data_IF_892178746551
#
_entry.id   IF_892178746551
#
_cell.length_a   1.000
_cell.length_b   1.000
_cell.length_c   1.000
_cell.angle_alpha   90.00
_cell.angle_beta   90.00
_cell.angle_gamma   90.00
#
_symmetry.space_group_name_H-M   'P 1'
#
loop_
_entity.id
_entity.type
_entity.pdbx_description
1 polymer ?
#
# COMPACT_ATOMS: atom_id res chain seq x y z
N UNK A 1 -14.43 -6.60 -17.47
CA UNK A 1 -14.02 -5.85 -17.02
C UNK A 1 -12.77 -5.99 -16.07
N UNK A 2 -11.94 -5.26 -15.94
CA UNK A 2 -10.56 -5.80 -14.65
C UNK A 2 -10.53 -4.77 -13.67
N UNK A 3 -9.82 -5.36 -12.95
CA UNK A 3 -9.58 -4.68 -11.75
C UNK A 3 -9.25 -3.27 -11.47
N UNK A 4 -9.49 -2.12 -10.65
CA UNK A 4 -9.19 -0.86 -10.69
C UNK A 4 -7.70 -0.67 -10.43
N UNK A 5 -6.81 0.08 -11.21
CA UNK A 5 -5.12 0.16 -10.78
C UNK A 5 -5.54 1.25 -9.47
N UNK A 6 -4.43 1.22 -8.31
CA UNK A 6 -4.20 2.40 -7.36
C UNK A 6 -2.66 2.54 -7.36
N UNK A 7 -1.97 3.76 -6.51
CA UNK A 7 -0.72 3.92 -5.89
C UNK A 7 -0.32 2.17 -5.12
N UNK A 8 1.19 2.08 -5.74
CA UNK A 8 1.94 0.72 -5.29
C UNK A 8 1.20 -0.46 -5.98
N UNK A 9 0.49 -0.59 -7.21
CA UNK A 9 0.06 -1.46 -8.13
C UNK A 9 1.34 -1.71 -9.18
N UNK A 10 1.92 -2.91 -9.24
CA UNK A 10 2.98 -2.99 -10.39
C UNK A 10 2.68 -2.87 -11.65
N UNK A 11 3.58 -2.16 -12.63
CA UNK A 11 3.59 -2.61 -13.98
C UNK A 11 4.82 -3.48 -14.31
N UNK A 12 4.93 -4.34 -15.63
CA UNK A 12 6.27 -4.74 -16.13
C UNK A 12 6.31 -3.98 -16.80
N UNK A 13 7.67 -4.10 -17.24
CA UNK A 13 8.11 -3.11 -18.44
C UNK A 13 9.52 -4.49 -19.02
N UNK A 14 9.19 -4.69 -20.43
CA UNK A 14 10.01 -5.82 -21.28
C UNK A 14 11.11 -4.92 -21.59
N UNK A 15 11.37 -3.66 -21.64
CA UNK A 15 12.85 -3.15 -22.29
C UNK A 15 13.89 -3.43 -21.82
N UNK A 16 14.78 -3.57 -23.07
CA UNK A 16 16.23 -3.57 -22.71
C UNK A 16 16.83 -2.35 -23.51
N UNK A 17 17.39 -1.02 -22.91
CA UNK A 17 17.65 -0.38 -23.63
C UNK A 17 18.45 0.91 -22.73
N UNK A 18 19.84 1.39 -23.52
CA UNK A 18 20.85 0.84 -23.97
C UNK A 18 22.00 0.19 -23.13
N UNK A 19 22.28 -1.52 -22.62
CA UNK A 19 23.04 -1.55 -21.39
C UNK A 19 22.10 -3.00 -21.23
N UNK A 20 23.00 -3.84 -20.85
CA UNK A 20 22.59 -5.50 -19.80
C UNK A 20 21.76 -5.59 -19.09
N UNK A 21 20.94 -4.42 -18.75
CA UNK A 21 20.06 -3.99 -17.32
C UNK A 21 18.54 -3.90 -17.80
N UNK A 22 17.77 -4.88 -18.07
CA UNK A 22 16.57 -5.15 -18.04
C UNK A 22 15.75 -3.78 -16.81
N UNK A 23 14.75 -3.39 -17.88
CA UNK A 23 13.52 -3.14 -17.00
C UNK A 23 12.76 -4.05 -16.09
N UNK A 24 12.49 -4.19 -14.91
CA UNK A 24 11.27 -4.80 -14.37
C UNK A 24 10.40 -4.20 -14.53
N UNK A 25 9.91 -3.24 -14.88
CA UNK A 25 8.50 -2.34 -14.30
C UNK A 25 8.80 -1.33 -12.49
N UNK A 26 7.70 -1.39 -12.05
CA UNK A 26 7.61 -1.59 -10.52
C UNK A 26 6.31 -0.32 -10.00
N UNK A 27 6.00 0.27 -9.47
CA UNK A 27 5.09 0.66 -8.66
C UNK A 27 4.05 1.86 -9.51
N UNK A 28 2.76 1.73 -9.59
CA UNK A 28 2.73 3.63 -9.64
C UNK A 28 3.09 4.59 -8.37
N UNK A 29 2.80 5.09 -8.61
CA UNK A 29 3.81 6.40 -8.14
C UNK A 29 2.95 7.74 -7.21
N UNK A 30 1.90 8.14 -8.29
CA UNK A 30 1.08 9.16 -8.49
C UNK A 30 -0.37 8.60 -8.38
N UNK A 31 -1.23 9.05 -7.98
CA UNK A 31 -2.83 9.18 -7.78
C UNK A 31 -3.23 9.92 -7.07
N UNK A 32 -4.92 9.45 -6.98
CA UNK A 32 -6.30 10.50 -6.95
C UNK A 32 -6.59 10.88 -5.48
N UNK A 33 -5.22 11.25 -4.38
CA UNK A 33 -5.44 11.95 -2.96
C UNK A 33 -7.03 11.75 -2.14
N UNK A 34 -8.13 12.28 -3.24
CA UNK A 34 -9.45 11.88 -2.85
C UNK A 34 -10.47 10.93 -3.42
N UNK A 35 -9.90 9.82 -4.18
CA UNK A 35 -10.81 8.87 -4.27
C UNK A 35 -9.92 7.76 -4.42
N UNK A 36 -10.62 7.18 -3.14
CA UNK A 36 -9.68 5.76 -3.03
C UNK A 36 -10.13 4.25 -2.75
N UNK A 37 -9.71 3.23 -3.88
CA UNK A 37 -9.74 2.29 -3.83
C UNK A 37 -9.24 1.04 -3.34
N UNK A 38 -10.18 0.15 -2.76
CA UNK A 38 -9.23 -0.58 -1.49
C UNK A 38 -8.34 -0.05 -0.84
N UNK A 39 -8.90 1.06 0.10
CA UNK A 39 -8.09 1.78 0.71
C UNK A 39 -6.53 2.47 0.50
N UNK A 40 -6.51 2.50 -1.06
CA UNK A 40 -5.37 3.29 -1.53
C UNK A 40 -5.91 4.03 -2.52
N UNK A 41 -4.83 4.98 -2.57
CA UNK A 41 -5.25 6.16 -3.98
C UNK A 41 -5.20 5.66 -5.19
N UNK A 42 -6.53 6.03 -5.91
CA UNK A 42 -6.77 5.46 -7.41
C UNK A 42 -5.69 5.89 -8.62
N UNK A 43 -5.44 5.17 -9.22
CA UNK A 43 -4.41 5.39 -10.34
C UNK A 43 -5.36 6.04 -11.42
N UNK A 44 -4.64 7.04 -12.42
CA UNK A 44 -5.26 7.52 -13.62
C UNK A 44 -4.36 7.73 -14.55
N UNK A 45 -4.77 7.73 -15.53
CA UNK A 45 -4.04 8.10 -16.79
C UNK A 45 -3.31 9.50 -16.57
N UNK A 46 -2.09 9.05 -17.04
CA UNK A 46 -1.04 10.15 -17.22
C UNK A 46 -0.76 10.16 -15.43
N UNK A 47 -0.97 9.36 -14.63
CA UNK A 47 -0.31 9.26 -13.38
C UNK A 47 1.47 8.81 -13.60
N UNK A 48 2.21 8.83 -12.66
CA UNK A 48 3.72 8.78 -12.83
C UNK A 48 3.37 6.99 -12.24
N UNK A 49 4.59 6.28 -12.84
CA UNK A 49 5.15 4.93 -12.51
C UNK A 49 6.59 4.64 -12.26
N UNK A 50 6.99 3.88 -11.76
CA UNK A 50 8.67 3.78 -11.81
C UNK A 50 8.71 2.70 -12.16
N UNK A 51 9.81 2.75 -13.10
CA UNK A 51 10.50 1.53 -14.09
C UNK A 51 11.84 1.57 -13.93
N UNK A 52 12.37 0.57 -13.21
CA UNK A 52 13.53 0.24 -12.50
C UNK A 52 14.67 0.03 -14.10
N UNK A 53 15.87 0.34 -13.95
CA UNK A 53 16.50 1.17 -13.53
C UNK A 53 15.86 2.49 -13.56
N UNK A 54 15.12 2.85 -14.94
CA UNK A 54 15.11 4.55 -15.68
C UNK A 54 15.13 5.23 -14.15
N UNK A 55 13.73 5.03 -13.01
CA UNK A 55 12.90 5.54 -12.33
C UNK A 55 11.98 6.24 -12.95
N UNK A 56 11.46 7.68 -12.14
CA UNK A 56 10.14 7.94 -12.17
C UNK A 56 9.29 8.36 -13.64
N UNK A 57 10.02 8.28 -14.63
CA UNK A 57 10.16 8.99 -15.72
C UNK A 57 8.37 8.61 -16.84
N UNK A 58 8.29 7.12 -16.48
CA UNK A 58 7.23 6.71 -17.00
C UNK A 58 5.66 6.80 -16.59
N UNK A 59 4.89 6.80 -17.40
CA UNK A 59 3.07 6.90 -16.96
C UNK A 59 2.40 6.28 -17.57
N UNK A 60 1.66 6.03 -16.69
CA UNK A 60 0.08 5.69 -17.43
C UNK A 60 -0.14 6.08 -18.52
N UNK A 61 -0.37 5.37 -19.66
CA UNK A 61 -0.83 5.71 -20.95
C UNK A 61 -2.00 5.77 -21.28
N UNK A 62 -2.87 5.14 -20.99
CA UNK A 62 -4.39 5.06 -21.23
C UNK A 62 -5.18 4.26 -19.77
N UNK A 63 -6.14 4.39 -19.51
CA UNK A 63 -7.60 4.05 -18.67
C UNK A 63 -9.07 3.61 -19.24
N UNK A 64 -9.53 3.14 -18.31
CA UNK A 64 -11.30 3.11 -18.68
C UNK A 64 -11.44 4.80 -19.24
N UNK A 65 -12.21 4.07 -20.56
CA UNK A 65 -12.82 5.24 -21.40
C UNK A 65 -14.21 5.87 -20.50
N UNK A 66 -14.77 4.98 -19.92
CA UNK A 66 -16.10 5.56 -19.48
C UNK A 66 -16.23 5.58 -17.37
N UNK A 67 -14.82 5.27 -16.98
CA UNK A 67 -15.01 5.77 -16.19
C UNK A 67 -13.37 6.88 -15.31
N UNK A 68 -14.49 7.78 -15.22
CA UNK A 68 -13.70 9.34 -14.90
C UNK A 68 -12.98 9.46 -13.21
N UNK A 69 -11.83 9.72 -13.00
CA UNK A 69 -11.18 9.49 -11.71
C UNK A 69 -10.78 11.34 -12.01
N UNK A 70 -11.71 12.14 -11.24
CA UNK A 70 -10.94 13.64 -11.30
C UNK A 70 -10.65 13.95 -12.56
N UNK A 71 -11.74 14.14 -13.74
CA UNK A 71 -11.99 14.08 -15.00
C UNK A 71 -10.63 13.20 -15.89
N UNK A 72 -9.91 12.43 -15.19
CA UNK A 72 -9.37 11.99 -16.03
C UNK A 72 -9.41 10.04 -16.01
N UNK A 73 -8.95 9.44 -16.92
CA UNK A 73 -9.84 7.99 -17.21
C UNK A 73 -8.90 7.49 -16.16
N UNK A 74 -9.56 6.40 -15.13
CA UNK A 74 -9.40 5.54 -14.28
C UNK A 74 -8.46 4.51 -15.00
N UNK A 75 -6.88 4.45 -13.95
CA UNK A 75 -6.53 3.44 -14.78
C UNK A 75 -6.57 1.67 -14.15
N UNK A 76 -6.35 0.59 -15.00
CA UNK A 76 -6.70 -0.92 -14.38
C UNK A 76 -5.82 -1.84 -14.58
N UNK A 77 -5.78 -2.86 -14.05
CA UNK A 77 -4.95 -4.00 -14.62
C UNK A 77 -5.26 -3.94 -16.40
N UNK A 78 -3.99 -4.19 -16.47
CA UNK A 78 -3.62 -4.52 -18.15
C UNK A 78 -3.56 -3.23 -19.23
N UNK A 79 -3.65 -2.04 -18.55
CA UNK A 79 -3.66 -1.20 -19.07
C UNK A 79 -2.41 -0.06 -19.47
N UNK A 80 -1.81 0.09 -20.65
CA UNK A 80 -0.56 0.25 -20.68
C UNK A 80 0.47 1.31 -20.22
N UNK A 81 1.35 1.52 -19.96
CA UNK A 81 2.31 2.68 -19.96
C UNK A 81 3.09 3.22 -21.11
N UNK A 82 3.64 4.44 -20.61
CA UNK A 82 4.40 5.16 -21.89
C UNK A 82 5.70 4.57 -22.25
N UNK A 83 6.38 4.29 -21.71
CA UNK A 83 7.97 3.82 -21.72
C UNK A 83 7.87 2.90 -22.87
N UNK A 84 7.39 1.64 -23.32
CA UNK A 84 7.29 0.87 -24.62
C UNK A 84 6.56 0.63 -24.37
N UNK A 85 6.55 -0.16 -26.17
CA UNK A 85 5.28 -1.29 -25.97
C UNK A 85 5.41 -2.58 -25.59
N UNK A 86 4.07 -3.01 -24.59
CA UNK A 86 4.36 -3.90 -24.03
C UNK A 86 3.62 -3.68 -22.50
N UNK A 87 4.43 -2.41 -22.07
CA UNK A 87 4.32 -2.47 -20.93
C UNK A 87 2.79 -2.40 -20.48
N UNK A 88 2.85 -2.86 -19.24
CA UNK A 88 0.98 -2.62 -18.43
C UNK A 88 1.06 -2.97 -17.57
N UNK A 89 0.33 -2.21 -16.74
CA UNK A 89 -0.27 -2.51 -15.29
C UNK A 89 -0.47 -4.03 -14.96
N UNK A 90 0.40 -4.29 -13.97
CA UNK A 90 -0.17 -6.22 -13.84
C UNK A 90 -1.34 -6.17 -12.32
N UNK A 91 -0.61 -5.27 -11.57
CA UNK A 91 -1.72 -5.07 -10.68
C UNK A 91 -3.32 -4.52 -10.49
N UNK A 92 -3.71 -4.41 -9.45
CA UNK A 92 -4.79 -3.84 -9.27
C UNK A 92 -6.04 -4.66 -7.71
N UNK A 93 -6.92 -3.73 -7.73
CA UNK A 93 -7.76 -3.64 -6.62
C UNK A 93 -9.04 -5.24 -7.05
N UNK A 94 -8.60 -6.45 -6.47
CA UNK A 94 -9.62 -7.16 -6.82
C UNK A 94 -11.22 -7.35 -6.37
N UNK A 95 -11.31 -6.41 -5.34
CA UNK A 95 -12.49 -6.21 -5.01
C UNK A 95 -13.68 -5.04 -5.62
N UNK A 96 -12.30 -4.49 -6.71
CA UNK A 96 -12.72 -3.65 -7.75
C UNK A 96 -12.71 -3.44 -8.81
N UNK A 97 -13.91 -4.10 -9.96
CA UNK A 97 -13.53 -3.81 -11.07
C UNK A 97 -14.22 -2.72 -11.84
N UNK A 98 -14.00 -2.20 -13.39
CA UNK A 98 -14.38 -1.10 -13.31
C UNK A 98 -14.16 -0.93 -14.91
N UNK A 99 -14.88 0.10 -15.65
CA UNK A 99 -15.13 -0.44 -17.28
C UNK A 99 -16.23 -1.03 -17.72
N UNK A 100 -16.18 -0.98 -18.77
CA UNK A 100 -17.51 -2.01 -19.85
C UNK A 100 -17.17 -3.54 -19.74
N UNK A 101 -18.65 -3.47 -19.87
CA UNK A 101 -19.05 -5.35 -19.86
C UNK A 101 -19.86 -4.82 -21.08
N UNK A 102 -20.61 -6.13 -21.71
CA UNK A 102 -21.07 -6.37 -23.04
C UNK A 102 -22.65 -6.16 -22.16
N UNK A 103 -22.55 -6.96 -20.82
CA UNK A 103 -23.92 -5.93 -20.06
C UNK A 103 -24.24 -4.52 -19.93
N UNK A 104 -23.08 -3.84 -19.70
CA UNK A 104 -22.90 -2.16 -19.34
C UNK A 104 -23.38 -1.77 -20.62
N UNK A 105 -23.00 -2.63 -21.85
CA UNK A 105 -23.22 -2.03 -23.26
C UNK A 105 -24.64 -2.04 -23.32
N UNK A 106 -25.37 -2.81 -22.84
CA UNK A 106 -26.96 -3.32 -23.32
C UNK A 106 -27.65 -2.81 -22.22
N UNK A 107 -27.40 -2.24 -20.87
CA UNK A 107 -27.47 -1.75 -20.48
C UNK A 107 -28.02 -0.30 -20.45
N UNK A 108 -26.70 0.10 -20.87
CA UNK A 108 -26.67 1.65 -21.78
C UNK A 108 -27.85 1.79 -22.66
N UNK A 109 -27.97 0.79 -23.54
CA UNK A 109 -28.44 0.80 -24.88
C UNK A 109 -29.96 0.94 -24.20
N UNK A 110 -30.66 0.40 -23.83
CA UNK A 110 -31.94 -0.66 -23.18
C UNK A 110 -32.43 1.24 -21.90
N UNK A 111 -31.65 1.55 -21.50
CA UNK A 111 -31.77 2.98 -20.40
C UNK A 111 -32.07 4.23 -21.40
N UNK A 112 -31.23 3.57 -22.47
CA UNK A 112 -31.28 5.26 -23.42
C UNK A 112 -32.46 5.31 -24.00
N UNK A 113 -33.08 4.24 -24.01
CA UNK A 113 -34.30 3.63 -25.38
C UNK A 113 -35.54 3.30 -24.54
N UNK A 114 -35.23 3.63 -23.13
CA UNK A 114 -36.29 3.11 -22.62
C UNK A 114 -36.98 2.20 -21.93
N UNK A 115 -36.55 0.96 -22.70
CA UNK A 115 -36.71 -0.25 -22.85
C UNK A 115 -36.75 -1.42 -21.43
N UNK A 116 -37.41 -1.53 -20.34
CA UNK A 116 -37.06 -2.15 -19.05
C UNK A 116 -36.64 -3.13 -19.35
N UNK A 117 -35.58 -4.33 -19.18
CA UNK A 117 -34.96 -5.00 -18.91
C UNK A 117 -36.09 -6.34 -18.44
N UNK A 118 -36.27 -7.06 -18.84
CA UNK A 118 -36.93 -8.68 -18.67
C UNK A 118 -36.90 -9.44 -19.76
N UNK A 119 -36.15 -10.35 -19.01
CA UNK A 119 -36.26 -11.68 -20.45
C UNK A 119 -37.22 -12.45 -21.00
N UNK A 120 -38.09 -12.16 -20.16
CA UNK A 120 -39.89 -12.30 -20.75
C UNK A 120 -39.80 -11.28 -21.93
N UNK A 121 -39.88 -10.18 -22.09
CA UNK A 121 -40.03 -9.26 -22.83
C UNK A 121 -39.12 -9.19 -24.10
N UNK A 122 -37.82 -9.62 -23.80
CA UNK A 122 -36.82 -9.57 -24.94
C UNK A 122 -37.06 -10.95 -25.74
N UNK A 123 -37.49 -12.02 -25.04
CA UNK A 123 -38.09 -12.78 -25.46
C UNK A 123 -39.43 -13.03 -26.54
N UNK A 124 -40.01 -12.11 -25.78
CA UNK A 124 -41.59 -11.66 -26.44
C UNK A 124 -40.99 -10.86 -27.43
N UNK A 125 -40.14 -10.24 -27.50
CA UNK A 125 -40.15 -9.24 -28.80
C UNK A 125 -39.06 -9.99 -29.79
N UNK A 126 -38.58 -10.77 -29.51
CA UNK A 126 -37.53 -11.44 -30.30
C UNK A 126 -38.86 -12.48 -31.03
N UNK A 127 -40.12 -12.49 -30.27
CA UNK A 127 -40.96 -13.58 -30.80
C UNK A 127 -41.86 -12.42 -32.01
N UNK A 128 -41.72 -11.36 -31.51
CA UNK A 128 -42.83 -10.69 -31.70
C UNK A 128 -42.02 -9.71 -33.27
N UNK A 129 -41.05 -9.90 -33.53
CA UNK A 129 -39.87 -9.04 -34.17
C UNK A 129 -40.20 -10.33 -35.60
N UNK A 130 -40.68 -11.19 -35.59
CA UNK A 130 -41.67 -12.00 -36.63
C UNK A 130 -42.20 -11.78 -38.02
N UNK A 131 -43.20 -10.66 -37.62
CA UNK A 131 -44.13 -9.99 -37.58
C UNK A 131 -44.38 -8.83 -38.66
N UNK A 132 -44.09 -8.50 -39.98
CA UNK A 132 -44.07 -7.69 -40.85
C UNK A 132 -44.33 -6.13 -40.07
N UNK A 133 -43.42 -5.53 -40.71
CA UNK A 133 -43.35 -3.72 -40.21
C UNK A 133 -44.34 -3.03 -40.66
N UNK A 134 -45.59 -3.53 -40.88
CA UNK A 134 -46.43 -2.54 -41.84
C UNK A 134 -47.68 -2.12 -41.14
N UNK A 135 -47.87 -2.70 -39.71
CA UNK A 135 -48.66 -2.45 -38.57
C UNK A 135 -48.68 -0.79 -37.89
N UNK A 136 -49.79 0.20 -37.82
CA UNK A 136 -49.33 1.05 -36.36
C UNK A 136 -49.45 0.35 -35.38
N UNK A 137 -48.86 0.71 -34.45
CA UNK A 137 -49.34 0.53 -32.98
C UNK A 137 -50.25 1.10 -32.55
N UNK A 138 -51.73 0.05 -31.87
CA UNK A 138 -52.48 1.39 -31.16
C UNK A 138 -52.18 0.91 -29.56
N UNK A 139 -52.55 2.42 -28.76
CA UNK A 139 -52.11 2.47 -27.77
C UNK A 139 -52.29 1.87 -26.32
N UNK A 140 -51.66 1.52 -25.36
CA UNK A 140 -51.76 0.42 -24.67
C UNK A 140 -52.97 0.85 -23.61
N UNK A 141 -53.68 -0.16 -23.25
CA UNK A 141 -54.64 -0.14 -21.79
C UNK A 141 -54.19 -0.27 -20.39
N UNK A 142 -54.38 0.73 -19.51
CA UNK A 142 -53.56 0.51 -18.27
C UNK A 142 -53.87 -0.48 -17.36
N UNK A 143 -54.83 -1.56 -17.42
CA UNK A 143 -55.74 -2.13 -15.77
C UNK A 143 -55.03 -3.60 -15.98
N UNK A 144 -53.81 -4.03 -16.39
CA UNK A 144 -53.44 -5.48 -16.26
C UNK A 144 -52.08 -5.69 -15.18
N UNK A 145 -51.57 -4.61 -14.61
CA UNK A 145 -49.98 -4.71 -13.44
C UNK A 145 -50.31 -4.97 -12.44
N UNK A 146 -51.01 -6.33 -11.82
CA UNK A 146 -51.00 -6.66 -10.30
C UNK A 146 -49.92 -7.81 -10.31
N UNK A 147 -49.15 -7.76 -9.16
CA UNK A 147 -47.97 -8.78 -9.31
C UNK A 147 -48.39 -9.40 -7.54
N UNK A 148 -48.73 -10.55 -7.44
CA UNK A 148 -48.50 -11.50 -6.50
C UNK A 148 -47.06 -12.06 -5.76
N UNK A 149 -46.87 -11.73 -4.81
CA UNK A 149 -45.41 -12.38 -4.35
C UNK A 149 -45.43 -13.95 -3.48
N UNK A 150 -44.74 -14.68 -4.18
CA UNK A 150 -44.55 -16.02 -3.36
C UNK A 150 -42.83 -15.99 -2.92
N UNK A 151 -42.63 -16.68 -1.84
CA UNK A 151 -40.71 -15.87 -1.33
C UNK A 151 -40.45 -17.71 -1.53
N UNK A 152 -39.07 -17.03 -2.20
CA UNK A 152 -38.53 -18.25 -2.28
C UNK A 152 -37.95 -19.57 -1.17
N UNK A 153 -37.47 -20.84 -2.03
CA UNK A 153 -37.43 -21.88 -1.06
C UNK A 153 -36.10 -21.73 -0.17
N UNK A 154 -36.42 -22.16 1.18
CA UNK A 154 -34.95 -22.28 2.14
C UNK A 154 -33.76 -23.03 1.76
N UNK A 155 -32.83 -22.67 1.12
CA UNK A 155 -31.67 -23.46 1.17
C UNK A 155 -30.27 -22.59 0.30
N UNK A 156 -30.83 -21.49 -0.32
CA UNK A 156 -29.68 -20.37 -1.21
C UNK A 156 -28.96 -20.09 -0.14
N UNK A 157 -27.99 -20.35 0.07
CA UNK A 157 -26.46 -19.57 0.51
C UNK A 157 -26.35 -18.33 -0.06
N UNK A 158 -26.70 -17.30 0.40
CA UNK A 158 -25.83 -15.93 -0.05
C UNK A 158 -24.78 -16.01 -0.42
N UNK A 159 -23.87 -15.19 -1.16
CA UNK A 159 -22.92 -15.30 -1.08
C UNK A 159 -21.76 -13.80 -0.34
N UNK A 160 -22.52 -13.56 0.82
CA UNK A 160 -22.59 -12.55 2.12
C UNK A 160 -21.81 -13.18 3.16
N UNK A 161 -21.10 -14.44 2.97
CA UNK A 161 -20.35 -14.52 4.37
C UNK A 161 -18.48 -14.56 3.93
N UNK A 162 -18.05 -13.45 3.53
CA UNK A 162 -16.75 -13.70 2.63
C UNK A 162 -15.97 -12.68 3.61
N UNK A 163 -17.09 -11.71 4.42
CA UNK A 163 -16.32 -10.43 4.72
C UNK A 163 -16.66 -9.96 6.17
N UNK A 164 -16.59 -11.14 7.37
CA UNK A 164 -16.57 -10.87 8.31
C UNK A 164 -15.10 -11.16 9.05
N UNK A 165 -14.43 -10.98 8.35
CA UNK A 165 -12.97 -11.15 9.53
C UNK A 165 -12.18 -10.24 9.21
N UNK A 166 -11.85 -9.69 10.21
CA UNK A 166 -10.43 -8.80 9.93
C UNK A 166 -9.74 -9.36 9.27
N UNK A 167 -8.43 -9.08 8.59
CA UNK A 167 -7.82 -9.54 7.20
C UNK A 167 -6.41 -9.80 8.44
N UNK A 168 -6.90 -10.78 9.04
CA UNK A 168 -5.87 -11.09 10.37
C UNK A 168 -5.32 -12.43 9.37
N UNK A 169 -5.67 -12.84 8.07
CA UNK A 169 -4.75 -13.94 7.39
C UNK A 169 -3.30 -13.09 6.90
N UNK A 170 -3.20 -11.68 6.35
CA UNK A 170 -2.01 -10.79 5.63
C UNK A 170 -0.90 -11.00 7.21
N UNK A 171 -2.04 -10.35 8.70
CA UNK A 171 -1.01 -10.26 9.39
C UNK A 171 -0.17 -11.27 9.83
N UNK A 172 -0.96 -12.61 9.85
CA UNK A 172 -0.46 -14.01 10.01
C UNK A 172 0.55 -14.59 9.43
N UNK A 173 0.36 -14.30 8.11
CA UNK A 173 1.18 -14.47 6.54
C UNK A 173 2.51 -13.61 6.74
N UNK A 174 2.49 -12.22 7.28
CA UNK A 174 3.66 -11.26 7.47
C UNK A 174 4.41 -11.81 8.89
N UNK A 175 3.91 -12.10 9.78
CA UNK A 175 4.44 -13.05 10.63
C UNK A 175 5.45 -14.70 10.32
N UNK A 176 4.54 -15.17 9.76
CA UNK A 176 5.60 -16.42 9.08
C UNK A 176 6.64 -16.31 8.67
N UNK A 177 7.84 -17.11 8.60
CA UNK A 177 8.94 -17.51 8.11
C UNK A 177 8.99 -18.18 6.43
N UNK A 178 10.31 -17.27 6.15
CA UNK A 178 9.84 -18.20 4.30
C UNK A 178 9.91 -19.75 4.80
N UNK A 179 9.17 -20.69 3.44
CA UNK A 179 8.96 -21.67 3.46
C UNK A 179 8.83 -22.18 1.78
N UNK A 180 9.54 -23.30 1.62
CA UNK A 180 9.57 -23.82 0.07
C UNK A 180 7.67 -24.27 -0.22
N UNK A 181 6.71 -23.22 -0.03
CA UNK A 181 5.23 -23.96 -0.07
C UNK A 181 4.62 -23.07 -1.16
N UNK A 182 5.30 -22.07 -2.29
CA UNK A 182 4.95 -21.24 -2.84
C UNK A 182 3.96 -20.01 -2.87
N UNK A 183 4.03 -19.48 -1.40
CA UNK A 183 3.30 -18.40 -0.60
C UNK A 183 4.50 -17.13 -0.47
N UNK A 184 5.93 -17.41 -1.17
CA UNK A 184 6.86 -16.54 -0.38
C UNK A 184 6.68 -14.43 -1.19
N UNK A 185 5.82 -14.68 -2.54
CA UNK A 185 5.70 -13.26 -2.87
C UNK A 185 4.10 -12.80 -2.01
N UNK A 186 3.41 -13.94 -2.02
CA UNK A 186 2.30 -13.52 -0.68
C UNK A 186 2.80 -12.99 0.49
N UNK A 187 3.67 -13.71 1.21
CA UNK A 187 4.14 -12.85 2.55
C UNK A 187 4.98 -11.85 1.81
N UNK A 188 6.10 -11.77 1.46
CA UNK A 188 6.19 -10.30 0.76
C UNK A 188 5.79 -9.20 0.83
N UNK A 189 4.89 -9.51 -0.03
CA UNK A 189 3.17 -8.21 -0.17
C UNK A 189 2.60 -8.42 1.05
N UNK A 190 2.40 -9.16 1.97
CA UNK A 190 2.12 -9.04 3.52
C UNK A 190 2.74 -8.39 4.26
N UNK A 191 4.16 -8.81 4.21
CA UNK A 191 5.05 -7.83 5.12
C UNK A 191 5.17 -6.55 4.50
N UNK A 192 5.28 -6.25 3.78
CA UNK A 192 4.98 -4.87 3.25
C UNK A 192 3.37 -3.83 3.48
N UNK A 193 1.95 -4.82 3.36
CA UNK A 193 1.25 -4.41 3.52
C UNK A 193 1.18 -3.91 4.83
N UNK A 194 1.76 -4.87 5.92
CA UNK A 194 1.31 -4.36 7.42
C UNK A 194 2.34 -3.29 7.69
N UNK A 195 3.36 -3.41 7.27
CA UNK A 195 4.48 -2.21 7.69
C UNK A 195 3.86 -0.89 7.20
N UNK A 196 3.73 -0.91 5.92
CA UNK A 196 2.81 0.22 5.01
C UNK A 196 1.88 0.84 5.57
N UNK A 197 0.84 -0.20 6.59
CA UNK A 197 -0.33 0.11 7.10
C UNK A 197 -0.42 0.61 8.38
N UNK A 198 1.04 0.07 9.00
CA UNK A 198 1.41 0.64 10.41
C UNK A 198 1.95 1.86 10.61
N UNK A 199 2.78 2.27 9.32
CA UNK A 199 3.71 3.44 9.29
C UNK A 199 1.87 4.52 9.30
N UNK A 200 1.66 4.21 8.02
CA UNK A 200 0.29 4.77 7.43
C UNK A 200 -0.63 5.67 8.86
N UNK A 201 -0.89 4.26 9.81
CA UNK A 201 -1.81 4.75 10.85
C UNK A 201 -1.08 5.70 11.79
N UNK A 202 0.04 5.75 11.95
CA UNK A 202 1.53 5.94 12.78
C UNK A 202 1.77 7.29 12.52
N UNK A 203 1.73 7.75 11.83
CA UNK A 203 2.11 9.38 10.24
C UNK A 203 1.42 10.59 10.98
N UNK A 204 1.43 10.27 12.17
CA UNK A 204 1.26 11.34 13.31
C UNK A 204 2.40 11.69 13.74
N UNK A 205 2.85 13.44 13.72
CA UNK A 205 4.33 13.93 14.51
C UNK A 205 5.22 13.20 13.02
N UNK A 206 6.37 13.28 13.49
CA UNK A 206 7.71 12.89 13.27
C UNK A 206 7.74 12.57 12.23
N UNK A 207 7.43 11.23 11.69
CA UNK A 207 7.07 10.91 10.63
C UNK A 207 5.66 11.24 9.53
N UNK A 208 6.29 11.36 8.48
CA UNK A 208 5.52 12.27 7.19
C UNK A 208 5.13 11.11 6.27
N UNK A 209 3.61 10.98 5.81
CA UNK A 209 3.25 10.30 4.90
C UNK A 209 4.58 10.35 3.56
N UNK A 210 4.53 10.95 3.45
CA UNK A 210 6.37 11.21 2.19
C UNK A 210 7.47 10.40 2.85
N UNK A 211 7.90 9.75 4.05
CA UNK A 211 9.02 9.30 4.60
C UNK A 211 8.42 7.64 4.37
N UNK A 212 7.67 7.39 4.91
CA UNK A 212 7.30 5.98 4.69
C UNK A 212 7.84 5.57 4.19
N UNK A 213 7.87 5.20 2.69
CA UNK A 213 8.88 4.53 2.09
C UNK A 213 10.44 4.35 2.34
N UNK A 214 11.08 5.59 2.71
CA UNK A 214 11.97 5.75 3.54
C UNK A 214 12.39 4.77 4.91
N UNK A 215 11.46 4.42 5.78
CA UNK A 215 11.24 3.82 6.74
C UNK A 215 11.20 2.20 6.53
N UNK A 216 10.22 2.01 5.73
CA UNK A 216 9.92 0.67 5.20
C UNK A 216 11.93 -0.14 4.43
N UNK A 217 11.91 0.76 3.74
CA UNK A 217 13.65 0.37 3.17
C UNK A 217 14.75 0.07 4.23
N UNK A 218 14.12 0.48 5.61
CA UNK A 218 15.31 -0.03 6.39
C UNK A 218 14.93 -1.41 7.32
N UNK A 219 13.69 -1.91 6.72
CA UNK A 219 12.92 -3.35 7.07
C UNK A 219 13.72 -3.90 5.62
N UNK A 220 13.78 -5.40 6.68
CA UNK A 220 14.15 -6.58 5.47
C UNK A 220 12.93 -7.32 5.16
N UNK A 221 12.00 -7.33 4.76
CA UNK A 221 11.32 -7.75 4.35
C UNK A 221 11.03 -9.37 3.91
N UNK A 222 12.50 -9.99 3.47
CA UNK A 222 12.09 -11.56 3.60
C UNK A 222 11.97 -12.11 5.11
N UNK A 223 12.25 -10.95 5.81
CA UNK A 223 11.91 -11.60 7.59
C UNK A 223 10.94 -11.52 7.96
N UNK A 224 10.24 -12.47 8.95
CA UNK A 224 8.75 -11.45 9.49
C UNK A 224 8.65 -10.31 10.32
N UNK A 225 7.73 -9.27 9.96
CA UNK A 225 6.91 -8.26 10.25
C UNK A 225 6.14 -8.48 11.54
N UNK A 226 6.01 -7.96 12.04
CA UNK A 226 4.66 -8.22 13.15
C UNK A 226 4.35 -7.28 14.18
N UNK A 227 3.16 -6.90 14.04
CA UNK A 227 2.58 -5.93 15.33
C UNK A 227 1.97 -6.27 16.67
N UNK A 228 2.50 -6.16 17.45
CA UNK A 228 2.61 -6.23 18.87
C UNK A 228 2.84 -5.29 19.97
N UNK A 229 1.99 -5.76 21.29
CA UNK A 229 2.01 -4.76 22.42
C UNK A 229 3.53 -5.09 22.76
N UNK A 230 4.21 -4.01 22.85
CA UNK A 230 5.34 -4.18 24.50
C UNK A 230 5.07 -2.89 25.49
N UNK A 231 3.84 -3.08 25.99
CA UNK A 231 3.63 -2.56 27.15
C UNK A 231 4.04 -3.49 28.16
N UNK A 232 4.54 -3.01 29.63
CA UNK A 232 5.42 -3.09 30.41
C UNK A 232 6.35 -3.44 30.15
N UNK A 233 7.44 -3.58 28.68
CA UNK A 233 8.76 -4.37 28.39
C UNK A 233 9.82 -2.60 28.56
N UNK A 234 10.57 -3.05 29.10
CA UNK A 234 12.08 -2.39 29.04
C UNK A 234 12.52 -2.64 27.68
N UNK A 235 13.01 -1.48 26.95
CA UNK A 235 13.91 -1.74 24.96
C UNK A 235 14.51 -0.39 25.37
N UNK A 236 15.54 -0.81 24.67
CA UNK A 236 17.01 0.02 24.29
C UNK A 236 17.39 1.08 23.28
N UNK A 237 17.24 1.88 23.23
CA UNK A 237 17.56 2.64 22.05
C UNK A 237 18.79 3.18 22.54
N UNK A 238 19.52 3.26 20.55
CA UNK A 238 21.13 3.89 20.51
C UNK A 238 20.84 5.14 20.33
N UNK A 239 21.29 5.94 21.35
CA UNK A 239 21.40 7.51 21.27
C UNK A 239 22.65 8.02 21.89
N UNK A 240 23.01 9.57 21.44
CA UNK A 240 23.91 9.86 22.54
C UNK A 240 23.63 10.84 23.57
N UNK A 241 24.39 11.04 24.66
CA UNK A 241 24.11 11.99 25.44
C UNK A 241 23.31 13.24 25.38
N UNK A 242 22.01 13.69 25.80
CA UNK A 242 21.53 14.80 25.20
C UNK A 242 20.18 14.59 24.01
N UNK A 243 20.76 13.80 23.25
CA UNK A 243 19.71 13.47 22.40
C UNK A 243 17.98 13.22 23.00
N UNK A 244 17.00 13.48 22.05
CA UNK A 244 15.78 13.12 22.30
C UNK A 244 15.48 11.58 22.07
N UNK A 245 14.33 11.15 22.50
CA UNK A 245 14.09 9.75 22.35
C UNK A 245 13.57 9.58 21.43
N UNK A 246 14.26 8.35 20.02
CA UNK A 246 13.77 8.42 18.76
C UNK A 246 12.61 7.45 18.68
N UNK A 247 12.37 6.99 17.63
CA UNK A 247 11.30 5.46 17.41
C UNK A 247 11.58 4.71 16.87
N UNK A 248 12.82 4.20 17.18
CA UNK A 248 13.40 3.12 16.90
C UNK A 248 14.00 2.39 18.47
N UNK A 249 13.88 1.21 18.78
CA UNK A 249 14.66 0.71 19.94
C UNK A 249 14.80 -1.05 19.35
N UNK A 250 15.92 -1.40 20.05
CA UNK A 250 15.96 -3.19 20.58
C UNK A 250 15.61 -3.83 21.32
N UNK A 251 15.03 -5.00 21.62
CA UNK A 251 15.12 -5.63 23.20
C UNK A 251 16.20 -6.51 23.54
N UNK A 252 17.87 -6.21 22.77
CA UNK A 252 18.73 -6.88 23.37
C UNK A 252 19.58 -5.49 23.63
N UNK A 253 19.95 -4.97 24.59
CA UNK A 253 20.99 -4.05 24.81
C UNK A 253 22.82 -4.35 23.98
N UNK A 254 23.03 -5.93 23.61
CA UNK A 254 24.00 -6.52 22.86
C UNK A 254 24.14 -5.72 21.40
N UNK A 255 22.58 -5.06 20.88
CA UNK A 255 22.35 -5.46 19.17
C UNK A 255 23.02 -3.92 18.79
N UNK A 256 24.38 -3.73 18.35
CA UNK A 256 24.88 -2.75 18.16
C UNK A 256 24.10 -1.95 16.66
N UNK A 257 24.43 0.13 16.78
CA UNK A 257 23.76 0.32 16.06
C UNK A 257 23.87 -0.33 14.47
N UNK A 258 25.16 -0.61 13.97
CA UNK A 258 24.92 -1.04 12.64
C UNK A 258 23.83 -2.24 12.08
N UNK A 259 24.14 -3.03 13.34
CA UNK A 259 22.63 -4.30 12.97
C UNK A 259 21.38 -3.53 13.08
N UNK A 260 21.13 -2.87 13.31
CA UNK A 260 19.90 -2.08 13.08
C UNK A 260 19.98 -0.79 12.14
N UNK A 261 21.12 -0.73 11.53
CA UNK A 261 20.97 -0.17 10.19
C UNK A 261 21.13 1.47 10.69
N UNK A 262 21.91 2.27 11.56
CA UNK A 262 22.63 3.08 12.01
C UNK A 262 24.09 3.22 12.38
N UNK A 263 24.55 4.72 11.57
CA UNK A 263 25.87 4.92 12.13
C UNK A 263 26.28 4.61 13.73
N UNK A 264 27.14 4.56 14.33
CA UNK A 264 27.68 4.06 15.67
C UNK A 264 27.83 5.22 16.68
N UNK A 265 28.17 6.42 15.59
CA UNK A 265 28.42 7.72 16.15
C UNK A 265 27.25 9.04 15.31
N UNK A 266 26.99 9.59 16.37
CA UNK A 266 26.72 11.14 16.01
C UNK A 266 27.03 11.94 16.34
N UNK A 267 26.28 13.61 15.83
CA UNK A 267 27.08 14.63 16.35
C UNK A 267 25.75 15.27 17.55
N UNK A 268 26.28 15.32 18.87
CA UNK A 268 25.16 16.09 19.32
C UNK A 268 24.89 17.50 18.99
N UNK A 269 23.82 18.16 19.13
CA UNK A 269 23.55 19.04 18.49
C UNK A 269 24.02 20.32 19.52
N UNK A 270 24.68 21.50 19.27
CA UNK A 270 25.08 22.75 20.22
C UNK A 270 24.76 23.99 19.45
N UNK A 271 23.48 24.55 19.63
CA UNK A 271 22.82 26.01 19.22
C UNK A 271 22.46 25.23 17.48
N UNK A 272 21.60 24.75 17.75
CA UNK A 272 21.51 23.90 16.52
C UNK A 272 22.22 23.14 15.62
N UNK A 273 23.34 23.55 16.10
CA UNK A 273 24.66 23.22 14.94
C UNK A 273 25.34 21.67 15.05
N UNK A 274 25.44 21.09 14.20
CA UNK A 274 26.63 19.68 14.57
C UNK A 274 28.01 19.84 15.87
N UNK A 275 28.13 19.66 16.89
CA UNK A 275 28.70 20.09 17.55
C UNK A 275 29.77 18.71 17.69
N UNK A 276 31.20 18.93 17.01
CA UNK A 276 31.78 18.26 16.87
C UNK A 276 32.85 17.67 18.59
N UNK A 277 33.35 17.11 18.80
CA UNK A 277 33.04 15.77 18.12
C UNK A 277 32.22 15.04 17.75
N UNK A 278 31.75 13.93 17.17
CA UNK A 278 31.01 12.91 17.46
C UNK A 278 30.99 12.14 18.54
N UNK A 279 29.91 11.53 18.88
CA UNK A 279 29.35 11.11 19.81
C UNK A 279 29.32 9.60 19.89
N UNK A 280 29.59 8.55 20.52
CA UNK A 280 29.16 7.26 20.68
C UNK A 280 27.69 6.57 20.90
N UNK A 281 26.68 6.33 19.98
CA UNK A 281 25.52 6.06 20.47
C UNK A 281 25.51 4.58 21.18
N UNK A 282 25.47 5.28 22.74
CA UNK A 282 25.01 3.96 23.82
C UNK A 282 23.73 3.79 23.77
N UNK A 283 23.62 2.36 24.88
CA UNK A 283 22.32 1.75 24.72
C UNK A 283 21.36 2.40 25.92
N UNK A 284 20.58 2.69 25.42
CA UNK A 284 19.13 4.03 26.59
C UNK A 284 18.54 3.11 26.70
N UNK A 285 18.08 3.08 28.18
CA UNK A 285 16.68 2.39 28.36
C UNK A 285 15.72 2.97 28.13
N UNK A 286 14.67 2.54 28.08
CA UNK A 286 12.97 3.14 27.59
C UNK A 286 11.89 1.91 28.17
N UNK A 287 11.32 2.64 29.55
CA UNK A 287 10.07 1.74 29.43
C UNK A 287 8.98 2.19 28.86
N UNK A 288 8.12 1.43 28.48
CA UNK A 288 6.72 1.64 27.60
C UNK A 288 5.53 1.35 28.59
N UNK A 289 4.86 1.98 29.00
CA UNK A 289 3.24 1.75 29.66
C UNK A 289 2.23 1.25 28.58
N UNK A 290 1.36 0.86 28.99
CA UNK A 290 -0.21 0.16 28.20
C UNK A 290 -0.51 1.77 27.64
N UNK A 291 -1.03 1.79 26.19
CA UNK A 291 -0.57 1.10 25.44
C UNK A 291 0.53 1.21 25.00
N UNK A 292 1.43 0.74 24.39
CA UNK A 292 2.45 0.73 23.42
C UNK A 292 2.53 -0.59 22.13
N UNK A 293 1.56 -0.51 20.99
CA UNK A 293 1.62 -1.06 20.10
C UNK A 293 2.83 -0.69 19.41
N UNK A 294 3.34 -1.55 18.78
CA UNK A 294 4.87 -1.53 17.61
C UNK A 294 5.19 -2.68 16.86
N UNK A 295 6.05 -2.13 15.76
CA UNK A 295 5.80 -2.80 14.55
C UNK A 295 7.77 -3.57 14.69
N UNK A 296 7.58 -5.25 14.74
CA UNK A 296 8.99 -5.34 15.01
C UNK A 296 8.74 -6.07 13.41
N UNK A 297 10.55 -5.90 13.30
CA UNK A 297 10.72 -6.35 11.94
C UNK A 297 12.60 -6.48 12.06
N UNK A 298 13.23 -6.97 11.44
CA UNK A 298 14.57 -6.79 11.24
C UNK A 298 15.26 -6.17 10.31
N UNK A 299 15.88 -5.41 11.04
CA UNK A 299 16.79 -4.46 9.84
C UNK A 299 17.37 -4.81 8.67
N UNK A 300 17.16 -4.61 7.25
CA UNK A 300 17.99 -4.54 5.95
C UNK A 300 19.26 -3.80 6.38
N UNK A 301 20.28 -3.97 5.34
CA UNK A 301 21.43 -3.40 4.96
C UNK A 301 20.99 -2.10 4.63
N UNK A 302 21.26 -1.29 4.89
CA UNK A 302 21.36 -0.07 4.30
C UNK A 302 22.36 1.13 4.34
N UNK A 303 22.59 2.20 3.95
CA UNK A 303 23.46 2.88 3.64
C UNK A 303 22.81 4.02 4.96
N UNK A 304 23.36 4.59 6.26
CA UNK A 304 23.34 5.97 6.55
C UNK A 304 23.66 6.61 6.32
N UNK A 305 23.10 7.56 5.63
CA UNK A 305 23.39 9.25 5.06
C UNK A 305 23.10 10.13 5.80
N UNK A 306 22.31 10.23 6.58
CA UNK A 306 21.17 10.78 7.61
C UNK A 306 21.12 11.37 9.06
N UNK A 307 22.58 10.13 9.73
CA UNK A 307 22.99 10.76 11.13
C UNK A 307 24.46 11.44 11.12
N UNK A 308 25.25 11.63 10.45
CA UNK A 308 26.38 12.34 9.89
C UNK A 308 26.23 13.55 8.73
N UNK A 309 26.29 14.41 8.91
CA UNK A 309 26.98 15.59 8.50
C UNK A 309 28.41 16.17 8.63
N UNK A 310 29.10 15.73 7.13
CA UNK A 310 30.63 16.60 7.24
C UNK A 310 30.66 17.95 7.56
N UNK A 311 30.74 18.35 8.33
CA UNK A 311 31.37 19.49 8.68
C UNK A 311 32.23 20.55 8.01
N UNK A 312 33.22 20.12 6.89
CA UNK A 312 33.87 20.96 5.95
C UNK A 312 32.98 20.88 4.82
N UNK A 313 32.06 20.06 4.56
CA UNK A 313 31.76 20.14 3.22
C UNK A 313 29.68 20.24 2.84
N UNK A 314 29.38 20.14 4.16
CA UNK A 314 27.97 20.48 4.00
C UNK A 314 26.97 19.11 3.33
N UNK A 315 27.98 18.52 3.37
CA UNK A 315 27.89 16.74 2.77
C UNK A 315 27.41 15.57 3.68
N UNK A 316 26.41 15.02 3.63
CA UNK A 316 26.35 14.08 4.66
C UNK A 316 27.67 12.97 4.03
N UNK A 317 27.80 12.09 5.21
CA UNK A 317 28.83 11.02 5.21
C UNK A 317 27.53 9.74 5.54
N UNK A 318 27.98 8.97 4.24
CA UNK A 318 27.18 7.81 4.33
C UNK A 318 27.92 6.79 5.15
N UNK A 319 27.14 6.00 5.66
CA UNK A 319 28.18 4.92 6.57
C UNK A 319 27.27 3.37 6.36
N UNK A 320 28.23 2.38 6.16
CA UNK A 320 27.12 1.34 5.04
C UNK A 320 27.06 0.87 6.62
N UNK A 321 25.97 0.02 7.11
CA UNK A 321 25.46 -0.89 8.09
C UNK A 321 25.09 -2.12 7.36
N UNK A 322 25.06 -3.25 8.10
CA UNK A 322 24.62 -4.29 7.80
C UNK A 322 23.41 -5.05 8.17
N UNK A 323 22.42 -4.21 8.90
CA UNK A 323 21.33 -4.89 9.35
C UNK A 323 21.17 -5.71 10.11
N UNK A 324 20.12 -7.12 9.94
CA UNK A 324 20.35 -8.58 10.45
C UNK A 324 19.80 -8.42 11.27
N UNK A 325 20.02 -7.62 12.50
CA UNK A 325 19.26 -7.49 14.35
C UNK A 325 17.51 -6.95 13.94
N UNK A 326 17.26 -7.78 15.28
CA UNK A 326 15.74 -7.07 15.65
C UNK A 326 15.68 -6.15 16.17
N UNK A 327 14.69 -4.87 15.48
CA UNK A 327 14.32 -3.96 15.35
C UNK A 327 13.01 -3.41 16.00
N UNK A 328 12.43 -2.88 16.72
CA UNK A 328 11.33 -2.52 17.06
C UNK A 328 10.70 -0.97 16.88
N UNK A 329 9.93 -0.36 15.86
CA UNK A 329 9.43 1.00 15.59
C UNK A 329 7.90 0.82 16.92
N UNK A 330 8.25 2.08 17.77
CA UNK A 330 7.12 2.75 18.53
C UNK A 330 7.01 4.07 18.15
N UNK A 331 5.50 4.26 17.50
CA UNK A 331 5.71 5.52 17.27
C UNK A 331 5.13 6.76 18.78
N UNK A 332 5.71 7.71 18.62
CA UNK A 332 6.22 8.65 19.52
C UNK A 332 4.68 8.66 20.51
N UNK A 333 3.65 8.19 20.06
CA UNK A 333 2.21 8.76 20.64
C UNK A 333 2.61 7.63 21.95
N UNK A 334 3.10 6.33 22.41
CA UNK A 334 3.39 5.88 23.18
C UNK A 334 4.32 6.07 23.96
N UNK A 335 5.50 7.15 23.43
CA UNK A 335 6.51 7.09 24.14
C UNK A 335 6.05 7.62 26.17
N UNK A 336 6.96 7.45 26.89
CA UNK A 336 6.69 8.01 28.32
C UNK A 336 6.69 9.58 27.84
N UNK A 337 6.31 10.32 28.77
CA UNK A 337 6.32 11.94 28.86
C UNK A 337 7.94 12.22 28.94
N UNK A 338 8.17 13.40 28.48
CA UNK A 338 9.64 13.87 28.18
C UNK A 338 9.97 14.43 29.99
N UNK A 339 10.77 13.31 30.48
CA UNK A 339 11.05 13.75 31.63
C UNK A 339 10.75 12.89 32.76
N UNK A 340 10.63 11.73 32.79
CA UNK A 340 10.61 10.24 33.28
C UNK A 340 12.07 10.16 32.80
N UNK A 341 12.92 10.46 33.57
CA UNK A 341 14.32 9.80 33.67
C UNK A 341 13.53 8.64 35.12
N UNK A 342 14.30 7.74 34.44
CA UNK A 342 14.09 6.80 35.58
C UNK A 342 14.83 7.29 36.50
N UNK A 343 14.64 7.30 37.83
CA UNK A 343 15.01 7.52 38.89
C UNK A 343 15.73 6.29 39.48
N UNK A 344 17.43 6.13 39.27
CA UNK A 344 18.23 5.34 39.57
C UNK A 344 17.74 4.56 40.91
N UNK A 345 17.35 3.52 41.10
CA UNK A 345 17.00 2.74 42.86
C UNK A 345 18.29 1.55 42.84
#
# INVERSE_FOLDING_TARGET
MPDAARISDFHVCPKVEPGPVPHVGGPIFSGSANVIVGFLPAARKGDSVVCFPVGPSDRIQQGSATVLINHRQAARRTDPAVHVGGDRIVGGCPSVVIGDSTQSFVFRAAARVGTPFCEECERKRLEYDTHDDSAVPDEPDVETATLDDEAPPAGGRSGRDVFADLDLSKHELAGQHDEDDGLSEARLQARYAVAYQFYAAHATGPIKPSDILSHIKGIDLQKPVVVRSFAGRTMYQRSIPGAGVGQYFTLDPSITPEQVGCSPISYGMVDGKPGPPPLLREPREVEFGDPALGLQSTAAPIVDDWSLKDPRKDTRVAVYCAGGATQVMIPRKFHPPAGAEACPG
#
